data_IF_640197582857
#
_entry.id   IF_640197582857
#
_cell.length_a   1.000
_cell.length_b   1.000
_cell.length_c   1.000
_cell.angle_alpha   90.00
_cell.angle_beta   90.00
_cell.angle_gamma   90.00
#
_symmetry.space_group_name_H-M   'P 1'
#
loop_
_entity.id
_entity.type
_entity.pdbx_description
1 polymer ?
#
# COMPACT_ATOMS: atom_id res chain seq x y z
N UNK A 1 -41.94 -13.44 8.13
CA UNK A 1 -41.15 -13.55 7.20
C UNK A 1 -40.97 -12.53 6.80
N UNK A 2 -38.94 -12.85 7.17
CA UNK A 2 -38.30 -11.53 5.99
C UNK A 2 -37.11 -12.12 5.56
N UNK A 3 -37.56 -12.26 3.80
CA UNK A 3 -37.01 -12.86 3.32
C UNK A 3 -35.52 -12.40 2.75
N UNK A 4 -34.37 -13.24 3.08
CA UNK A 4 -32.93 -12.95 2.42
C UNK A 4 -32.85 -11.65 1.42
N UNK A 5 -32.27 -10.40 1.75
CA UNK A 5 -31.68 -9.80 0.93
C UNK A 5 -30.11 -10.26 0.83
N UNK A 6 -29.41 -11.15 1.46
CA UNK A 6 -27.89 -11.01 1.50
C UNK A 6 -27.56 -11.46 -0.08
N UNK A 7 -28.16 -12.16 -1.13
CA UNK A 7 -27.84 -12.24 -2.39
C UNK A 7 -27.91 -11.71 -3.77
N UNK A 8 -27.81 -10.51 -3.65
CA UNK A 8 -27.67 -9.69 -4.72
C UNK A 8 -26.81 -8.71 -5.14
N UNK A 9 -26.25 -8.34 -4.05
CA UNK A 9 -24.95 -7.16 -4.49
C UNK A 9 -23.68 -8.02 -5.66
N UNK A 10 -23.83 -9.18 -5.35
CA UNK A 10 -22.66 -9.91 -5.96
C UNK A 10 -22.19 -9.71 -7.50
N UNK A 11 -23.48 -9.27 -8.30
CA UNK A 11 -23.98 -9.59 -9.43
C UNK A 11 -23.36 -8.36 -10.51
N UNK A 12 -22.58 -7.19 -10.37
CA UNK A 12 -22.86 -6.09 -10.86
C UNK A 12 -20.95 -5.82 -11.25
N UNK A 13 -20.13 -6.90 -10.59
CA UNK A 13 -18.66 -6.07 -10.54
C UNK A 13 -18.00 -7.37 -10.84
N UNK A 14 -18.53 -7.70 -12.62
CA UNK A 14 -18.36 -9.08 -13.07
C UNK A 14 -16.42 -8.78 -13.69
N UNK A 15 -15.94 -7.50 -13.79
CA UNK A 15 -14.81 -7.20 -14.49
C UNK A 15 -13.84 -6.10 -13.43
N UNK A 16 -12.75 -6.35 -13.28
CA UNK A 16 -11.96 -4.74 -12.24
C UNK A 16 -11.74 -3.31 -13.40
N UNK A 17 -12.82 -3.81 -14.67
CA UNK A 17 -12.99 -2.39 -15.95
C UNK A 17 -14.39 -1.37 -14.89
N UNK A 18 -15.26 -1.88 -14.22
CA UNK A 18 -15.77 -0.93 -14.07
C UNK A 18 -15.56 -0.65 -12.45
N UNK A 19 -14.69 -0.18 -12.39
CA UNK A 19 -13.89 0.22 -10.73
C UNK A 19 -13.44 1.42 -11.30
N UNK A 20 -14.28 2.96 -10.79
CA UNK A 20 -13.83 4.24 -10.92
C UNK A 20 -12.21 4.70 -9.67
N UNK A 21 -11.57 3.93 -10.58
CA UNK A 21 -9.75 4.64 -10.15
C UNK A 21 -10.14 6.23 -9.85
N UNK A 22 -10.24 6.78 -8.99
CA UNK A 22 -10.10 8.49 -9.18
C UNK A 22 -7.88 8.46 -8.84
N UNK A 23 -8.24 8.95 -9.94
CA UNK A 23 -6.63 9.68 -10.04
C UNK A 23 -7.06 11.01 -8.90
N UNK A 24 -5.85 11.62 -8.29
CA UNK A 24 -6.89 12.81 -7.20
C UNK A 24 -6.49 13.89 -7.91
N UNK A 25 -7.66 14.32 -8.84
CA UNK A 25 -7.64 15.43 -9.46
C UNK A 25 -8.98 16.18 -8.63
N UNK A 26 -8.28 17.27 -7.56
CA UNK A 26 -9.19 18.05 -7.49
C UNK A 26 -10.72 18.14 -6.79
N UNK A 27 -11.01 16.86 -6.26
CA UNK A 27 -12.76 16.50 -5.51
C UNK A 27 -12.33 16.03 -4.16
N UNK A 28 -12.28 16.89 -2.98
CA UNK A 28 -12.35 16.45 -1.55
C UNK A 28 -11.09 15.65 -0.86
N UNK A 29 -10.04 15.93 -0.47
CA UNK A 29 -9.17 15.11 -0.53
C UNK A 29 -9.72 15.24 1.14
N UNK A 30 -10.01 15.85 2.08
CA UNK A 30 -10.53 15.75 3.10
C UNK A 30 -11.91 14.40 3.57
N UNK A 31 -12.43 14.72 2.57
CA UNK A 31 -13.01 13.49 2.22
C UNK A 31 -12.68 12.33 2.38
N UNK A 32 -11.74 11.92 2.15
CA UNK A 32 -10.95 10.74 1.86
C UNK A 32 -10.03 10.32 3.02
N UNK A 33 -9.61 11.63 3.79
CA UNK A 33 -8.98 11.62 5.08
C UNK A 33 -10.15 11.17 6.21
N UNK A 34 -10.88 12.05 6.43
CA UNK A 34 -12.39 11.77 7.29
C UNK A 34 -12.87 10.07 7.04
N UNK A 35 -12.97 9.58 5.81
CA UNK A 35 -13.33 8.16 5.47
C UNK A 35 -12.39 7.07 5.92
N UNK A 36 -10.64 7.44 6.52
CA UNK A 36 -10.14 6.86 7.10
C UNK A 36 -9.79 7.01 8.52
N UNK A 37 -10.59 7.52 8.87
CA UNK A 37 -10.85 7.94 10.00
C UNK A 37 -12.26 7.24 10.70
N UNK A 38 -12.44 6.04 10.66
CA UNK A 38 -13.71 5.52 11.25
C UNK A 38 -14.52 4.77 10.32
N UNK A 39 -13.96 4.22 9.26
CA UNK A 39 -14.74 3.15 8.31
C UNK A 39 -14.10 1.69 8.31
N UNK A 40 -14.85 0.66 8.22
CA UNK A 40 -14.18 -0.63 8.52
C UNK A 40 -13.38 -1.51 7.72
N UNK A 41 -12.45 -0.23 6.54
CA UNK A 41 -11.36 -1.02 6.09
C UNK A 41 -10.14 -0.76 6.94
N UNK A 42 -10.14 0.16 8.12
CA UNK A 42 -8.89 0.28 9.04
C UNK A 42 -9.15 -0.11 10.41
N UNK A 43 -10.89 -1.21 10.03
CA UNK A 43 -10.86 -2.36 11.53
C UNK A 43 -10.15 -3.39 11.10
N UNK A 44 -9.39 -3.54 10.16
CA UNK A 44 -8.28 -4.49 9.59
C UNK A 44 -7.41 -4.70 10.65
N UNK A 45 -6.76 -5.61 11.48
CA UNK A 45 -6.01 -5.60 12.69
C UNK A 45 -4.73 -5.39 11.96
N UNK A 46 -4.45 -5.75 10.53
CA UNK A 46 -2.97 -5.30 10.00
C UNK A 46 -3.00 -4.18 9.64
N UNK A 47 -3.67 -3.21 9.38
CA UNK A 47 -3.84 -1.85 9.06
C UNK A 47 -3.38 -0.70 9.81
N UNK A 48 -2.15 -0.60 9.52
CA UNK A 48 -2.02 1.01 10.41
C UNK A 48 -3.17 2.14 10.51
N UNK A 49 -3.18 2.77 11.88
CA UNK A 49 -4.31 3.88 11.57
C UNK A 49 -3.09 4.97 12.32
N UNK A 50 -2.97 5.43 11.12
CA UNK A 50 -1.88 7.09 11.38
C UNK A 50 -3.35 8.10 11.79
N UNK A 51 -2.51 9.02 13.06
CA UNK A 51 -3.37 10.06 12.50
C UNK A 51 -3.42 11.39 12.12
N UNK A 52 -4.33 11.82 11.67
CA UNK A 52 -4.81 13.17 10.49
C UNK A 52 -3.27 13.81 10.42
N UNK A 53 -2.52 14.36 11.45
CA UNK A 53 -0.99 14.74 10.58
C UNK A 53 -0.41 14.22 9.59
N UNK A 54 -0.35 12.89 9.94
CA UNK A 54 0.32 11.94 8.83
C UNK A 54 -0.03 11.68 7.75
N UNK A 55 -1.42 11.60 7.58
CA UNK A 55 -2.14 11.76 6.15
C UNK A 55 -2.08 12.63 5.69
N UNK A 56 -2.67 14.26 6.01
CA UNK A 56 -2.22 15.70 5.68
C UNK A 56 -1.12 15.35 4.52
N UNK A 57 0.11 14.97 5.76
CA UNK A 57 1.32 15.89 5.35
C UNK A 57 1.84 14.76 4.05
N UNK A 58 1.36 13.64 3.91
CA UNK A 58 1.41 12.73 2.92
C UNK A 58 0.76 13.59 1.84
N UNK A 59 -0.74 14.17 1.45
CA UNK A 59 -1.53 14.73 0.84
C UNK A 59 -0.76 16.04 0.25
N UNK A 60 -0.11 16.50 1.41
CA UNK A 60 0.52 17.82 0.85
C UNK A 60 1.78 17.87 0.03
N UNK A 61 2.63 17.08 0.25
CA UNK A 61 3.83 16.48 -0.25
C UNK A 61 3.53 15.46 -1.54
N UNK A 62 2.84 14.21 -1.65
CA UNK A 62 3.04 13.32 -2.66
C UNK A 62 1.49 13.07 -2.97
N UNK A 63 0.49 14.13 -3.18
CA UNK A 63 -0.97 13.85 -3.64
C UNK A 63 -0.86 12.81 -4.56
N UNK A 64 -0.12 12.45 -5.52
CA UNK A 64 -0.03 12.03 -6.51
C UNK A 64 0.24 10.25 -6.49
N UNK A 65 0.89 10.35 -5.31
CA UNK A 65 1.16 8.60 -4.41
C UNK A 65 0.05 8.34 -3.47
N UNK A 66 -1.39 9.38 -3.42
CA UNK A 66 -2.56 9.36 -2.60
C UNK A 66 -3.61 8.89 -4.02
N UNK A 67 -3.78 7.57 -3.65
CA UNK A 67 -4.97 6.73 -4.66
C UNK A 67 -5.82 6.01 -4.07
N UNK A 68 -7.31 6.57 -4.08
CA UNK A 68 -8.31 6.07 -3.33
C UNK A 68 -9.52 5.07 -4.70
N UNK A 69 -9.98 4.28 -3.91
CA UNK A 69 -10.93 3.33 -5.14
C UNK A 69 -12.51 3.36 -4.38
N UNK A 70 -13.43 3.88 -5.47
CA UNK A 70 -14.67 3.99 -4.76
C UNK A 70 -15.35 2.99 -5.72
N UNK A 71 -16.47 2.24 -5.09
CA UNK A 71 -17.03 1.78 -5.46
C UNK A 71 -18.65 2.93 -6.32
N UNK A 72 -19.47 2.20 -7.78
CA UNK A 72 -20.35 3.28 -8.59
C UNK A 72 -21.08 3.45 -7.32
N UNK A 73 -21.70 3.54 -6.19
CA UNK A 73 -22.34 4.13 -5.18
C UNK A 73 -21.73 5.25 -3.68
N UNK A 74 -20.12 5.37 -4.03
CA UNK A 74 -19.49 6.49 -3.30
C UNK A 74 -18.91 5.43 -2.42
N UNK A 75 -18.91 4.33 -1.77
CA UNK A 75 -18.13 3.30 -1.04
C UNK A 75 -16.82 3.60 -0.91
N UNK A 76 -16.23 3.57 -0.38
CA UNK A 76 -14.86 3.68 -0.11
C UNK A 76 -14.36 2.09 0.13
N UNK A 77 -13.57 1.54 -1.50
CA UNK A 77 -13.46 0.15 -1.77
C UNK A 77 -11.45 -0.21 -1.24
N UNK A 78 -11.05 0.59 -1.30
CA UNK A 78 -9.74 0.50 -0.43
C UNK A 78 -8.57 2.06 -0.61
N UNK A 79 -7.62 2.09 -0.47
CA UNK A 79 -6.80 3.04 -1.24
C UNK A 79 -5.20 2.60 -0.92
N UNK A 80 -4.49 3.54 -1.61
CA UNK A 80 -3.09 3.88 -1.42
C UNK A 80 -2.26 4.37 -1.27
N UNK A 81 -1.17 4.32 -0.30
CA UNK A 81 -0.58 5.76 0.31
C UNK A 81 0.71 5.42 0.41
N UNK A 82 1.64 6.58 -0.72
CA UNK A 82 3.21 6.38 -0.72
C UNK A 82 3.79 7.31 -0.75
N UNK A 83 5.17 7.39 -1.04
CA UNK A 83 6.00 8.96 -1.15
C UNK A 83 7.02 8.15 -2.15
N UNK A 84 7.71 9.56 -2.70
CA UNK A 84 9.51 9.57 -3.47
C UNK A 84 10.26 9.94 -2.70
N UNK A 85 11.14 9.17 -2.32
CA UNK A 85 12.00 9.17 -1.42
C UNK A 85 13.65 8.89 -1.48
N UNK A 86 14.81 9.57 -1.24
CA UNK A 86 15.94 8.35 -1.34
C UNK A 86 16.61 9.85 -1.97
N UNK A 87 17.89 9.05 -2.76
CA UNK A 87 19.11 9.75 -3.23
C UNK A 87 19.39 9.58 -4.40
N UNK A 88 19.15 10.49 -5.69
CA UNK A 88 19.18 9.80 -7.13
C UNK A 88 21.10 10.04 -7.15
N UNK A 89 21.68 10.32 -6.11
CA UNK A 89 23.39 10.03 -6.35
C UNK A 89 24.03 8.59 -5.90
N UNK A 90 23.02 7.95 -5.24
CA UNK A 90 23.33 6.94 -4.51
C UNK A 90 22.62 5.98 -5.18
N UNK A 91 21.74 5.72 -6.25
CA UNK A 91 20.97 5.32 -6.69
C UNK A 91 19.80 4.67 -5.72
N UNK A 92 19.17 5.30 -5.10
CA UNK A 92 18.33 5.05 -4.16
C UNK A 92 17.06 5.94 -4.12
N UNK A 93 16.73 6.30 -5.17
CA UNK A 93 15.53 7.30 -5.46
C UNK A 93 14.46 6.68 -5.85
N UNK A 94 13.69 6.15 -5.16
CA UNK A 94 12.57 5.16 -5.36
C UNK A 94 11.01 5.87 -4.84
N UNK A 95 9.99 4.59 -5.04
CA UNK A 95 9.17 4.97 -4.66
C UNK A 95 8.80 3.90 -2.91
N UNK A 96 8.20 4.94 -2.45
CA UNK A 96 7.95 3.90 -1.09
C UNK A 96 6.48 3.68 -0.75
N UNK A 97 5.48 2.39 -0.62
CA UNK A 97 4.25 2.31 -0.23
C UNK A 97 4.64 2.21 1.35
N UNK A 98 3.53 3.17 1.91
CA UNK A 98 3.17 3.57 3.37
C UNK A 98 2.51 2.64 3.56
N UNK A 99 1.18 2.82 3.42
CA UNK A 99 0.12 2.05 3.01
C UNK A 99 -0.91 1.51 1.98
N UNK A 100 -1.56 0.64 1.97
CA UNK A 100 -2.10 -0.41 1.19
C UNK A 100 -3.10 -0.92 2.23
N UNK A 101 -4.54 -0.58 2.18
CA UNK A 101 -5.83 -1.15 2.18
C UNK A 101 -7.14 -1.41 1.75
N UNK A 102 -7.60 -2.38 1.36
CA UNK A 102 -8.73 -2.70 0.94
C UNK A 102 -9.41 -3.56 1.58
N UNK A 103 -10.87 -3.08 1.88
CA UNK A 103 -12.06 -3.47 2.54
C UNK A 103 -12.39 -4.88 1.87
N UNK A 104 -12.88 -5.43 3.21
CA UNK A 104 -13.06 -6.88 3.27
C UNK A 104 -14.16 -7.73 2.33
N UNK A 105 -14.97 -6.94 2.13
CA UNK A 105 -16.05 -7.14 1.10
C UNK A 105 -15.58 -7.23 -0.49
N UNK A 106 -14.25 -6.19 -0.68
CA UNK A 106 -13.82 -6.19 -1.82
C UNK A 106 -12.69 -6.48 -2.09
N UNK A 107 -12.28 -7.65 -1.49
CA UNK A 107 -10.91 -8.04 -1.33
C UNK A 107 -10.65 -9.21 -2.74
N UNK A 108 -9.86 -10.21 -2.94
CA UNK A 108 -10.50 -10.56 -3.76
C UNK A 108 -10.48 -10.38 -5.67
N UNK A 109 -10.99 -9.21 -5.72
CA UNK A 109 -11.46 -8.41 -6.70
C UNK A 109 -10.19 -8.21 -7.49
N UNK A 110 -8.61 -8.25 -7.42
CA UNK A 110 -7.36 -7.62 -7.84
C UNK A 110 -7.51 -6.28 -7.77
N UNK A 111 -8.15 -5.60 -7.05
CA UNK A 111 -8.07 -4.15 -6.31
C UNK A 111 -6.78 -3.94 -6.00
N UNK A 112 -6.09 -4.25 -4.94
CA UNK A 112 -4.57 -4.44 -4.22
C UNK A 112 -3.70 -4.40 -5.17
N UNK A 113 -3.79 -5.03 -6.34
CA UNK A 113 -2.93 -5.28 -7.39
C UNK A 113 -3.40 -3.77 -8.51
N UNK A 114 -4.32 -3.55 -8.69
CA UNK A 114 -4.65 -2.21 -9.51
C UNK A 114 -3.66 -1.01 -8.93
N UNK A 115 -3.95 -0.93 -7.82
CA UNK A 115 -3.56 0.31 -6.89
C UNK A 115 -1.91 -0.17 -6.99
N UNK A 116 -1.48 -0.79 -6.50
CA UNK A 116 0.09 -0.97 -6.64
C UNK A 116 0.62 -0.79 -7.94
N UNK A 117 0.12 -0.99 -8.93
CA UNK A 117 0.28 -0.77 -10.76
C UNK A 117 -0.05 0.43 -10.29
N UNK A 118 -0.34 1.13 -9.92
CA UNK A 118 -0.28 2.82 -10.30
C UNK A 118 0.45 3.31 -9.99
N UNK A 119 0.96 3.19 -8.87
CA UNK A 119 1.72 4.00 -7.86
C UNK A 119 3.02 3.81 -8.52
N UNK A 120 3.65 2.41 -9.01
CA UNK A 120 4.58 1.92 -9.83
C UNK A 120 4.44 2.82 -11.05
N UNK A 121 3.75 2.82 -11.80
CA UNK A 121 3.50 3.66 -12.67
C UNK A 121 4.11 4.80 -12.51
N UNK A 122 3.37 5.72 -11.53
CA UNK A 122 3.97 7.07 -10.62
C UNK A 122 5.44 7.54 -10.71
N UNK A 123 6.33 5.99 -9.86
CA UNK A 123 7.30 6.25 -9.77
C UNK A 123 8.25 5.53 -10.64
N UNK A 124 8.40 4.98 -11.70
CA UNK A 124 8.78 4.99 -13.27
C UNK A 124 8.73 6.54 -14.02
N UNK A 125 7.65 7.38 -13.70
CA UNK A 125 7.33 8.23 -14.34
C UNK A 125 8.44 9.41 -13.64
N UNK A 126 7.93 9.14 -12.38
CA UNK A 126 9.61 10.17 -11.11
C UNK A 126 11.09 9.59 -11.48
N UNK A 127 11.00 8.75 -12.58
CA UNK A 127 12.43 7.79 -12.73
C UNK A 127 13.19 7.19 -11.49
N UNK A 128 12.16 6.72 -10.62
CA UNK A 128 12.35 5.20 -9.38
C UNK A 128 13.47 4.70 -9.92
N UNK A 129 14.08 3.71 -8.80
CA UNK A 129 14.70 2.76 -9.40
C UNK A 129 13.94 1.35 -9.34
N UNK A 130 13.66 2.18 -7.60
CA UNK A 130 12.74 0.40 -7.45
C UNK A 130 11.15 0.95 -7.02
N UNK A 131 10.47 -0.21 -6.46
CA UNK A 131 9.62 0.70 -5.46
C UNK A 131 9.53 -0.17 -4.23
N UNK A 132 9.75 0.30 -2.87
CA UNK A 132 9.64 -0.66 -1.68
C UNK A 132 8.41 -0.55 -0.62
N UNK A 133 8.75 -1.73 0.40
CA UNK A 133 7.73 -1.44 1.53
C UNK A 133 7.57 -2.37 2.35
N UNK A 134 7.47 -1.95 3.88
CA UNK A 134 7.67 -3.00 5.03
C UNK A 134 6.15 -3.83 4.90
N UNK A 135 6.63 -5.09 5.37
CA UNK A 135 5.39 -5.74 5.74
C UNK A 135 5.08 -7.11 6.61
N UNK A 136 4.96 -6.72 7.60
CA UNK A 136 4.43 -7.96 8.98
C UNK A 136 5.11 -9.56 8.35
N UNK A 137 6.18 -9.94 9.31
CA UNK A 137 5.99 -11.34 8.90
C UNK A 137 5.46 -12.35 8.80
N UNK A 138 4.60 -12.19 10.13
CA UNK A 138 3.22 -13.17 9.95
C UNK A 138 2.17 -12.70 9.08
N UNK A 139 1.90 -11.70 7.70
CA UNK A 139 1.31 -11.24 6.84
C UNK A 139 1.44 -12.21 5.68
N UNK A 140 1.16 -13.43 5.56
CA UNK A 140 2.05 -14.26 4.41
C UNK A 140 0.88 -14.09 3.81
N UNK A 141 -0.78 -13.61 3.96
CA UNK A 141 -1.48 -12.80 2.45
C UNK A 141 -0.86 -11.71 1.66
N UNK A 142 -0.52 -11.24 2.55
CA UNK A 142 -0.11 -9.64 1.84
C UNK A 142 1.47 -10.27 1.10
N UNK A 143 2.26 -10.76 2.15
CA UNK A 143 3.59 -11.50 1.86
C UNK A 143 3.71 -12.30 0.28
N UNK A 144 2.57 -13.25 0.11
CA UNK A 144 2.63 -14.04 -1.13
C UNK A 144 2.16 -12.98 -2.24
N UNK A 145 1.21 -12.32 -1.89
CA UNK A 145 0.69 -10.79 -3.29
C UNK A 145 1.70 -10.04 -3.30
N UNK A 146 2.65 -9.69 -2.85
CA UNK A 146 3.79 -8.90 -3.56
C UNK A 146 4.86 -9.83 -3.77
N UNK A 147 4.53 -10.87 -3.58
CA UNK A 147 5.56 -12.19 -4.21
C UNK A 147 4.91 -11.67 -6.18
N UNK A 148 4.01 -12.20 -6.10
CA UNK A 148 3.45 -12.23 -7.32
C UNK A 148 3.24 -11.29 -7.63
N UNK A 149 3.40 -10.19 -7.13
CA UNK A 149 3.50 -8.97 -8.28
C UNK A 149 4.68 -8.47 -8.56
N UNK A 150 5.43 -9.73 -7.94
CA UNK A 150 7.07 -9.23 -8.55
C UNK A 150 8.22 -9.11 -7.47
N UNK A 151 7.69 -8.67 -6.14
CA UNK A 151 8.48 -8.22 -5.34
C UNK A 151 8.99 -8.80 -4.71
N UNK A 152 10.22 -8.70 -4.12
CA UNK A 152 11.63 -9.79 -3.51
C UNK A 152 11.56 -9.08 -2.34
N UNK A 153 11.80 -10.06 -1.35
CA UNK A 153 12.29 -10.31 0.32
C UNK A 153 13.96 -8.94 -0.29
N UNK A 154 14.22 -7.90 0.34
CA UNK A 154 15.58 -7.23 0.22
C UNK A 154 16.06 -7.75 1.19
N UNK A 155 15.72 -7.14 2.64
CA UNK A 155 15.85 -7.55 4.20
C UNK A 155 14.72 -7.64 4.75
N UNK A 156 15.52 -7.94 6.15
CA UNK A 156 14.64 -8.21 7.22
C UNK A 156 15.06 -7.15 8.41
N UNK A 157 13.88 -6.49 8.73
CA UNK A 157 14.27 -5.57 9.78
C UNK A 157 13.36 -6.03 10.92
N UNK A 158 14.63 -6.45 12.00
CA UNK A 158 14.34 -6.91 13.65
C UNK A 158 13.06 -5.72 14.14
N UNK A 159 12.02 -5.87 14.86
CA UNK A 159 11.65 -5.04 15.81
C UNK A 159 10.83 -4.33 15.27
N UNK A 160 10.44 -3.74 14.14
CA UNK A 160 10.46 -2.74 13.24
C UNK A 160 8.74 -2.56 14.25
N UNK A 161 7.52 -3.23 13.56
CA UNK A 161 6.43 -2.99 14.20
C UNK A 161 6.58 -3.46 15.69
N UNK A 162 6.12 -2.29 16.41
CA UNK A 162 6.06 -1.99 18.06
C UNK A 162 4.89 -2.71 18.33
N UNK A 163 5.34 -3.24 19.40
CA UNK A 163 4.09 -4.02 20.33
C UNK A 163 3.27 -3.25 20.57
N UNK A 164 1.68 -3.49 20.11
CA UNK A 164 0.36 -2.83 20.52
C UNK A 164 0.24 -3.90 21.82
N UNK A 165 -0.56 -3.15 23.03
CA UNK A 165 -1.30 -4.39 24.23
C UNK A 165 -1.09 -5.54 24.62
N UNK A 166 0.69 -5.48 24.55
CA UNK A 166 1.22 -6.85 25.46
C UNK A 166 1.56 -8.04 23.99
N UNK A 167 1.34 -7.69 23.15
CA UNK A 167 2.26 -8.65 22.08
C UNK A 167 3.36 -8.84 21.93
N UNK A 168 4.47 -9.25 21.44
CA UNK A 168 5.20 -8.99 20.84
C UNK A 168 5.70 -8.28 19.93
N UNK A 169 7.63 -7.35 20.10
CA UNK A 169 7.78 -6.45 18.66
C UNK A 169 7.66 -7.82 17.49
N UNK A 170 7.48 -7.14 16.24
CA UNK A 170 7.45 -7.98 15.24
C UNK A 170 8.01 -7.48 14.34
N UNK A 171 8.99 -8.63 13.38
CA UNK A 171 9.84 -8.06 12.25
C UNK A 171 8.95 -7.61 11.34
N UNK A 172 9.63 -6.86 10.12
CA UNK A 172 8.82 -6.69 9.10
C UNK A 172 10.01 -7.39 7.75
N UNK A 173 9.64 -7.48 6.57
CA UNK A 173 10.18 -7.66 5.62
C UNK A 173 10.42 -6.02 5.03
N UNK A 174 11.35 -5.50 4.76
CA UNK A 174 11.58 -4.78 3.21
C UNK A 174 11.56 -5.20 2.36
N UNK A 175 10.33 -5.27 1.16
CA UNK A 175 10.40 -5.70 0.21
C UNK A 175 10.54 -5.00 -1.32
N UNK A 176 11.28 -5.32 -1.92
CA UNK A 176 11.49 -4.14 -3.50
C UNK A 176 11.13 -5.17 -4.60
N UNK A 177 10.90 -4.31 -5.58
CA UNK A 177 10.45 -4.55 -6.98
C UNK A 177 11.36 -3.08 -7.98
N UNK A 178 12.68 -3.91 -8.24
CA UNK A 178 13.16 -3.19 -9.02
C UNK A 178 12.68 -2.81 -10.72
N UNK A 179 12.56 -1.31 -10.70
CA UNK A 179 11.76 -0.57 -11.84
C UNK A 179 12.79 -0.52 -13.11
N UNK A 180 12.16 0.10 -13.90
CA UNK A 180 12.94 0.32 -15.34
C UNK A 180 14.25 1.34 -15.35
N UNK A 181 14.64 1.83 -14.42
CA UNK A 181 15.58 2.75 -14.66
C UNK A 181 16.87 1.48 -13.88
N UNK A 182 16.50 0.84 -13.02
CA UNK A 182 17.40 -0.16 -12.39
C UNK A 182 17.70 -1.19 -12.97
N UNK A 183 18.60 -1.29 -13.93
CA UNK A 183 18.76 -2.19 -15.48
C UNK A 183 19.46 -3.58 -14.83
N UNK A 184 20.45 -3.36 -13.66
CA UNK A 184 20.72 -4.37 -13.25
C UNK A 184 20.48 -5.09 -12.05
N UNK A 185 19.64 -4.91 -11.40
CA UNK A 185 18.54 -5.28 -10.79
C UNK A 185 19.34 -5.44 -9.21
N UNK A 186 19.75 -4.05 -8.83
CA UNK A 186 20.72 -3.77 -7.74
C UNK A 186 20.06 -3.98 -6.48
N UNK A 187 19.02 -2.80 -6.52
CA UNK A 187 18.00 -2.59 -5.60
C UNK A 187 17.60 -3.77 -5.05
N UNK A 188 17.31 -4.90 -5.39
CA UNK A 188 16.30 -6.10 -4.98
C UNK A 188 17.54 -7.12 -5.19
N UNK A 189 18.89 -7.37 -4.49
CA UNK A 189 19.62 -8.15 -4.16
C UNK A 189 19.63 -8.20 -2.85
N UNK A 190 19.34 -9.44 -2.27
CA UNK A 190 18.97 -9.35 -0.88
C UNK A 190 20.34 -9.16 0.74
N UNK A 191 19.97 -8.19 1.47
CA UNK A 191 21.43 -8.13 2.13
C UNK A 191 21.18 -9.82 2.61
N UNK A 192 22.51 -10.23 3.13
CA UNK A 192 22.82 -11.39 4.06
C UNK A 192 22.69 -11.14 5.40
N UNK A 193 22.48 -10.46 6.47
CA UNK A 193 21.51 -9.91 7.62
C UNK A 193 20.57 -8.94 8.11
N UNK A 194 20.13 -9.61 8.57
CA UNK A 194 18.91 -8.39 9.05
C UNK A 194 19.61 -7.00 9.79
N UNK A 195 18.68 -6.30 9.40
CA UNK A 195 18.95 -4.81 9.96
C UNK A 195 18.02 -4.19 11.04
N UNK A 196 18.48 -3.26 11.79
CA UNK A 196 17.31 -2.72 13.18
C UNK A 196 16.52 -1.23 12.16
N UNK A 197 15.47 -0.95 12.65
CA UNK A 197 15.04 0.43 12.20
C UNK A 197 15.72 1.63 11.84
N UNK A 198 17.05 1.61 13.05
CA UNK A 198 17.81 2.78 13.19
C UNK A 198 18.79 2.57 11.91
N UNK A 199 18.79 1.77 11.61
CA UNK A 199 20.15 1.64 10.62
C UNK A 199 19.55 1.81 8.94
N UNK A 200 17.93 2.37 8.75
CA UNK A 200 17.39 1.93 7.21
C UNK A 200 16.96 3.20 7.00
N UNK A 201 17.59 4.42 7.48
CA UNK A 201 17.12 6.13 7.35
C UNK A 201 18.33 6.69 6.90
#
# INVERSE_FOLDING_TARGET
MLYSWKNILCLLCTSAEDIAVNRTGEKNYLSGVYLLEGKTSNLDPLTETYGIPFYLQYLAHWPEYFIVAEAPGGELMGYIMGKAEGSVAREEWHGHVTALSVAPEFRRLGLAAKLMELLEEISERKGGFFVDLFVRVSNQVAVNMYKQLGYSVYRTVIEYYSASNGEPDEDAYDMRKALSRDTEKKSIIPLPHPVRPEDIE
#
